data_IF_892571350629
#
_entry.id   IF_892571350629
#
_cell.length_a   1.000
_cell.length_b   1.000
_cell.length_c   1.000
_cell.angle_alpha   90.00
_cell.angle_beta   90.00
_cell.angle_gamma   90.00
#
_symmetry.space_group_name_H-M   'P 1'
#
loop_
_entity.id
_entity.type
_entity.pdbx_description
1 polymer ?
#
# COMPACT_ATOMS: atom_id res chain seq x y z
N UNK A 1 27.85 9.20 -23.36
CA UNK A 1 27.02 8.12 -24.76
C UNK A 1 27.22 8.84 -26.05
N UNK A 2 26.52 9.90 -25.85
CA UNK A 2 25.87 10.91 -26.84
C UNK A 2 27.33 11.11 -27.80
N UNK A 3 28.16 11.55 -27.37
CA UNK A 3 28.95 11.94 -28.13
C UNK A 3 30.22 10.50 -29.07
N UNK A 4 29.90 9.43 -28.59
CA UNK A 4 30.67 8.19 -29.28
C UNK A 4 29.85 7.94 -30.26
N UNK A 5 28.51 7.81 -30.39
CA UNK A 5 27.65 7.42 -31.34
C UNK A 5 27.35 8.73 -32.24
N UNK A 6 27.25 9.79 -32.37
CA UNK A 6 27.38 10.96 -32.95
C UNK A 6 28.95 11.24 -33.67
N UNK A 7 29.79 10.79 -33.21
CA UNK A 7 31.25 10.92 -33.88
C UNK A 7 31.68 9.89 -35.15
N UNK A 8 30.34 8.61 -35.25
CA UNK A 8 30.67 7.31 -34.88
C UNK A 8 31.91 6.41 -34.86
N UNK A 9 32.39 6.56 -33.67
CA UNK A 9 33.08 5.44 -33.59
C UNK A 9 32.56 4.32 -33.26
N UNK A 10 31.67 4.27 -33.04
CA UNK A 10 31.49 2.66 -32.86
C UNK A 10 31.39 1.82 -33.82
N UNK A 11 31.67 2.52 -35.38
CA UNK A 11 31.64 1.47 -36.66
C UNK A 11 33.54 1.01 -36.68
N UNK A 12 34.27 1.45 -35.92
CA UNK A 12 35.54 1.33 -36.00
C UNK A 12 36.10 0.20 -34.91
N UNK A 13 35.00 0.44 -33.45
CA UNK A 13 35.59 -0.55 -32.75
C UNK A 13 34.27 -1.42 -32.42
N UNK A 14 34.04 -1.63 -33.74
CA UNK A 14 32.72 -2.61 -33.92
C UNK A 14 32.03 -2.40 -32.87
N UNK A 15 31.20 -1.47 -31.91
CA UNK A 15 30.81 -1.15 -31.14
C UNK A 15 30.86 -1.50 -29.57
N UNK A 16 32.43 -2.61 -29.06
CA UNK A 16 33.02 -2.72 -28.07
C UNK A 16 32.64 -1.52 -27.11
N UNK A 17 32.72 -0.42 -27.24
CA UNK A 17 32.74 0.79 -26.38
C UNK A 17 31.34 1.22 -26.10
N UNK A 18 30.26 0.94 -27.17
CA UNK A 18 28.96 1.27 -26.95
C UNK A 18 28.45 -0.35 -25.63
N UNK A 19 28.70 -1.16 -26.18
CA UNK A 19 28.87 -2.40 -24.85
C UNK A 19 28.71 -2.20 -23.47
N UNK A 20 30.31 -1.45 -23.28
CA UNK A 20 30.82 -1.45 -22.48
C UNK A 20 30.49 0.06 -21.53
N UNK A 21 29.82 0.58 -22.10
CA UNK A 21 28.92 1.93 -21.70
C UNK A 21 27.69 1.49 -21.04
N UNK A 22 27.10 0.32 -21.98
CA UNK A 22 25.69 0.00 -21.44
C UNK A 22 25.80 -0.68 -20.49
N UNK A 23 27.00 -1.52 -20.00
CA UNK A 23 26.65 -2.39 -19.46
C UNK A 23 27.08 -1.72 -17.98
N UNK A 24 27.59 -0.26 -17.82
CA UNK A 24 27.85 -0.14 -16.81
C UNK A 24 26.90 1.31 -16.71
N UNK A 25 25.99 1.62 -17.36
CA UNK A 25 24.88 1.89 -17.11
C UNK A 25 23.89 1.02 -16.37
N UNK A 26 23.60 -0.33 -16.92
CA UNK A 26 22.81 -1.42 -15.97
C UNK A 26 23.84 -1.63 -14.78
N UNK A 27 24.78 -1.57 -14.66
CA UNK A 27 25.36 -1.65 -13.28
C UNK A 27 24.87 -1.13 -11.80
N UNK A 28 25.35 0.80 -12.49
CA UNK A 28 24.63 1.33 -11.87
C UNK A 28 23.06 1.73 -11.64
N UNK A 29 21.79 1.27 -12.57
CA UNK A 29 20.97 1.60 -12.48
C UNK A 29 20.33 -0.02 -11.61
N UNK A 30 20.99 -0.87 -11.48
CA UNK A 30 20.63 -1.86 -10.10
C UNK A 30 21.37 -1.58 -8.77
N UNK A 31 22.36 -0.44 -8.83
CA UNK A 31 22.98 -0.28 -7.43
C UNK A 31 21.64 1.02 -7.11
N UNK A 32 21.31 2.07 -7.84
CA UNK A 32 19.73 3.07 -7.21
C UNK A 32 19.43 2.11 -7.35
N UNK A 33 18.36 1.38 -8.11
CA UNK A 33 17.32 0.06 -6.99
C UNK A 33 17.43 -0.34 -6.36
N UNK A 34 18.79 -0.44 -5.86
CA UNK A 34 18.98 -1.22 -4.79
C UNK A 34 18.97 -0.15 -3.50
N UNK A 35 19.53 0.96 -3.58
CA UNK A 35 19.67 1.95 -2.50
C UNK A 35 18.44 2.35 -2.33
N UNK A 36 17.34 2.77 -3.68
CA UNK A 36 15.89 3.15 -3.80
C UNK A 36 14.93 2.14 -3.12
N UNK A 37 15.55 0.69 -3.32
CA UNK A 37 14.35 0.20 -2.34
C UNK A 37 14.93 -0.07 -0.80
N UNK A 38 16.02 0.46 -0.56
CA UNK A 38 16.21 0.66 1.02
C UNK A 38 15.54 1.68 1.41
N UNK A 39 15.84 2.50 1.20
CA UNK A 39 15.45 4.21 1.42
C UNK A 39 13.65 3.67 1.30
N UNK A 40 12.99 3.17 0.28
CA UNK A 40 11.07 3.14 0.38
C UNK A 40 11.17 2.33 1.62
N UNK A 41 12.16 1.11 1.88
CA UNK A 41 11.89 -0.13 2.86
C UNK A 41 11.60 1.03 4.60
N UNK A 42 12.41 1.57 4.78
CA UNK A 42 12.97 2.22 5.71
C UNK A 42 12.17 3.67 6.50
N UNK A 43 11.50 4.09 4.98
CA UNK A 43 10.52 5.08 5.59
C UNK A 43 8.88 4.60 5.75
N UNK A 44 8.71 3.77 4.91
CA UNK A 44 7.50 2.73 5.17
C UNK A 44 7.35 2.15 6.46
N UNK A 45 8.46 1.68 6.89
CA UNK A 45 8.41 1.11 9.03
C UNK A 45 8.96 2.48 9.44
N UNK A 46 9.24 3.58 9.18
CA UNK A 46 9.35 4.39 9.93
C UNK A 46 7.82 5.08 10.29
N UNK A 47 7.28 5.61 9.29
CA UNK A 47 5.49 5.80 9.10
C UNK A 47 4.88 4.58 9.62
N UNK A 48 5.23 3.30 9.34
CA UNK A 48 4.24 2.41 10.39
C UNK A 48 4.68 2.52 11.76
N UNK A 49 5.97 2.64 11.86
CA UNK A 49 5.91 2.51 13.79
C UNK A 49 5.20 4.22 14.00
N UNK A 50 5.27 5.60 13.31
CA UNK A 50 4.80 6.70 13.89
C UNK A 50 2.94 6.42 14.04
N UNK A 51 2.56 5.52 13.04
CA UNK A 51 1.55 5.17 13.24
C UNK A 51 0.66 4.72 13.98
N UNK A 52 1.65 3.70 14.43
CA UNK A 52 1.24 3.02 15.98
C UNK A 52 1.47 3.57 16.91
N UNK A 53 1.87 4.40 16.62
CA UNK A 53 2.59 5.37 18.23
C UNK A 53 1.06 6.61 18.03
N UNK A 54 0.90 6.88 17.56
CA UNK A 54 -0.01 7.64 16.82
C UNK A 54 -1.35 7.34 17.39
N UNK A 55 -1.95 5.75 16.81
CA UNK A 55 -2.75 4.87 17.57
C UNK A 55 -3.54 4.96 19.05
N UNK A 56 -1.97 4.50 19.65
CA UNK A 56 -1.76 4.35 21.12
C UNK A 56 -1.97 5.78 21.76
N UNK A 57 -1.14 7.03 21.34
CA UNK A 57 -1.90 7.91 22.02
C UNK A 57 -3.49 8.18 21.82
N UNK A 58 -4.09 7.93 20.47
CA UNK A 58 -5.38 8.61 20.53
C UNK A 58 -6.64 7.20 21.30
N UNK A 59 -5.84 6.27 22.09
CA UNK A 59 -6.52 5.57 22.54
C UNK A 59 -5.88 6.22 23.99
N UNK A 60 -5.10 6.95 24.46
CA UNK A 60 -4.61 7.20 25.99
C UNK A 60 -5.85 8.02 25.54
N UNK A 61 -5.81 9.10 24.98
CA UNK A 61 -6.84 10.30 25.16
C UNK A 61 -8.25 10.04 24.77
N UNK A 62 -8.25 8.74 25.14
CA UNK A 62 -9.88 8.28 25.11
C UNK A 62 -10.77 8.40 23.34
N UNK A 63 -10.02 8.82 22.66
CA UNK A 63 -10.01 9.34 21.06
C UNK A 63 -10.44 7.47 20.55
N UNK A 64 -11.45 6.89 20.79
CA UNK A 64 -11.54 5.55 20.89
C UNK A 64 -11.89 5.05 19.29
N UNK A 65 -12.30 6.10 18.85
CA UNK A 65 -13.25 5.66 17.11
C UNK A 65 -12.06 6.27 16.50
N UNK A 66 -11.43 7.36 16.57
CA UNK A 66 -10.16 7.82 15.87
C UNK A 66 -9.34 7.05 15.73
N UNK A 67 -9.36 6.06 16.84
CA UNK A 67 -7.98 5.00 17.11
C UNK A 67 -8.56 3.87 16.03
N UNK A 68 -9.74 3.46 15.98
CA UNK A 68 -10.17 2.40 15.41
C UNK A 68 -10.11 2.85 13.97
N UNK A 69 -10.50 4.16 13.65
CA UNK A 69 -10.29 4.38 12.39
C UNK A 69 -8.81 3.73 11.43
N UNK A 70 -7.76 4.62 12.34
CA UNK A 70 -7.00 4.56 12.21
C UNK A 70 -5.88 3.18 12.02
N UNK A 71 -6.64 2.35 12.84
CA UNK A 71 -6.39 0.79 12.89
C UNK A 71 -7.06 0.15 11.33
N UNK A 72 -7.91 0.71 11.33
CA UNK A 72 -8.60 -0.16 9.56
C UNK A 72 -7.74 0.27 8.58
N UNK A 73 -7.13 1.31 8.37
CA UNK A 73 -6.58 1.95 7.42
C UNK A 73 -4.79 1.11 7.90
N UNK A 74 -4.34 1.13 8.65
CA UNK A 74 -2.96 -0.07 8.73
C UNK A 74 -3.35 -1.05 8.52
N UNK A 75 -4.12 -2.35 9.16
CA UNK A 75 -4.01 -3.02 8.71
C UNK A 75 -4.54 -3.83 7.54
N UNK A 76 -5.32 -2.76 6.83
CA UNK A 76 -5.89 -2.84 5.68
C UNK A 76 -4.50 -2.70 4.91
N UNK A 77 -3.35 -1.62 4.91
CA UNK A 77 -2.64 -1.81 4.15
C UNK A 77 -1.07 -2.83 4.37
N UNK A 78 -1.10 -2.97 5.88
CA UNK A 78 -0.64 -4.75 5.92
C UNK A 78 -1.22 -5.96 5.21
N UNK A 79 -2.28 -5.53 4.96
CA UNK A 79 -2.36 -7.02 4.18
C UNK A 79 -2.57 -7.09 2.79
N UNK A 80 -2.56 -5.69 2.33
CA UNK A 80 -2.15 -5.42 0.93
C UNK A 80 -0.08 -5.71 0.88
N UNK A 81 0.53 -5.24 1.50
CA UNK A 81 1.78 -5.23 2.10
C UNK A 81 2.67 -6.48 1.80
N UNK A 82 1.56 -7.24 2.20
CA UNK A 82 1.76 -8.65 2.45
C UNK A 82 1.84 -9.64 1.59
N UNK A 83 1.12 -9.23 0.28
CA UNK A 83 1.12 -9.88 -1.14
C UNK A 83 2.51 -9.84 -1.78
N UNK A 84 3.05 -10.90 -2.14
CA UNK A 84 3.87 -11.14 -3.07
C UNK A 84 3.19 -11.02 -4.93
N UNK A 85 3.43 -9.86 -5.42
CA UNK A 85 2.70 -9.66 -6.73
C UNK A 85 4.08 -10.30 -7.83
N UNK A 86 4.75 -11.16 -7.43
CA UNK A 86 5.61 -11.62 -8.35
C UNK A 86 5.77 -13.06 -8.36
N UNK A 87 5.61 -14.07 -7.10
CA UNK A 87 5.36 -14.62 -6.52
C UNK A 87 4.18 -15.22 -5.59
N UNK A 88 3.08 -15.01 -5.82
CA UNK A 88 1.62 -15.31 -4.91
C UNK A 88 1.94 -16.70 -4.41
N UNK A 89 2.64 -17.04 -4.86
CA UNK A 89 2.96 -18.98 -4.13
C UNK A 89 3.47 -18.83 -2.84
N UNK A 90 3.87 -17.87 -2.62
CA UNK A 90 4.99 -17.31 -1.39
C UNK A 90 3.97 -16.76 -0.34
N UNK A 91 3.08 -15.62 -1.26
CA UNK A 91 1.83 -14.87 -0.04
C UNK A 91 1.37 -15.67 1.49
N UNK A 92 1.51 -15.07 2.18
CA UNK A 92 1.18 -15.73 3.57
C UNK A 92 -0.71 -15.25 3.69
N UNK A 93 -1.16 -16.27 2.86
CA UNK A 93 -3.07 -16.07 2.92
C UNK A 93 -3.59 -15.97 4.68
N UNK A 94 -2.95 -17.10 5.25
CA UNK A 94 -3.03 -16.39 6.58
C UNK A 94 -3.58 -15.44 7.66
N UNK A 95 -1.81 -15.07 7.30
CA UNK A 95 -1.52 -13.71 7.73
C UNK A 95 -2.20 -12.86 7.23
N UNK A 96 -2.85 -12.98 6.23
CA UNK A 96 -3.52 -11.92 4.91
C UNK A 96 -5.20 -11.93 5.84
N UNK A 97 -5.95 -12.95 5.95
CA UNK A 97 -7.04 -12.83 6.00
C UNK A 97 -7.57 -12.92 7.46
N UNK A 98 -6.36 -12.77 8.62
CA UNK A 98 -6.27 -12.66 10.03
C UNK A 98 -6.66 -10.74 9.62
N UNK A 99 -5.55 -10.59 9.20
CA UNK A 99 -5.72 -8.43 9.02
C UNK A 99 -7.12 -8.22 8.60
N UNK A 100 -7.37 -9.07 7.63
CA UNK A 100 -8.96 -8.64 6.83
C UNK A 100 -10.02 -9.11 8.08
N UNK A 101 -9.53 -9.91 8.31
CA UNK A 101 -10.68 -10.06 10.09
C UNK A 101 -11.18 -8.95 10.95
N UNK A 102 -9.49 -8.51 11.32
CA UNK A 102 -9.71 -7.18 12.52
C UNK A 102 -9.83 -5.76 11.29
N UNK A 103 -9.89 -5.40 10.04
CA UNK A 103 -10.48 -4.68 9.77
C UNK A 103 -11.78 -5.07 10.03
N UNK A 104 -12.92 -6.47 9.39
CA UNK A 104 -14.03 -6.02 9.72
C UNK A 104 -14.43 -5.91 11.13
N UNK A 105 -14.13 -6.46 12.16
CA UNK A 105 -14.06 -5.80 13.70
C UNK A 105 -14.11 -4.75 13.97
N UNK A 106 -13.21 -4.09 13.54
CA UNK A 106 -13.13 -2.78 13.88
C UNK A 106 -13.84 -1.88 12.77
N UNK A 107 -14.34 -2.14 11.87
CA UNK A 107 -15.65 -1.75 10.92
C UNK A 107 -16.82 -1.64 11.57
N UNK A 108 -17.33 -2.27 12.66
CA UNK A 108 -18.23 -2.91 13.24
C UNK A 108 -18.07 -1.79 14.53
N UNK A 109 -16.61 -1.74 15.31
CA UNK A 109 -16.88 -0.90 16.19
C UNK A 109 -17.20 0.72 15.31
N UNK A 110 -16.52 1.08 14.48
CA UNK A 110 -16.78 2.20 13.78
C UNK A 110 -18.76 2.80 13.78
N UNK A 111 -19.66 1.85 14.13
CA UNK A 111 -21.50 1.88 13.77
C UNK A 111 -21.83 3.23 14.44
N UNK A 112 -21.31 3.55 16.09
CA UNK A 112 -21.59 5.02 16.69
C UNK A 112 -21.25 6.21 16.02
N UNK A 113 -20.48 6.33 14.68
CA UNK A 113 -19.53 6.96 14.27
C UNK A 113 -20.17 7.06 12.82
N UNK A 114 -21.11 6.22 12.31
CA UNK A 114 -21.67 6.07 10.94
C UNK A 114 -22.67 7.49 10.26
N UNK A 115 -23.22 8.71 11.38
CA UNK A 115 -23.34 9.64 10.89
C UNK A 115 -22.31 10.48 10.76
N UNK A 116 -21.19 10.85 10.58
CA UNK A 116 -20.06 11.48 10.54
C UNK A 116 -20.07 11.61 9.06
N UNK A 117 -19.53 12.20 8.61
CA UNK A 117 -19.78 12.46 6.54
C UNK A 117 -18.38 11.48 6.28
N UNK A 118 -18.60 10.81 5.23
CA UNK A 118 -17.66 9.97 4.94
C UNK A 118 -17.76 8.26 5.67
N UNK A 119 -18.18 8.14 6.51
CA UNK A 119 -17.60 6.91 7.42
C UNK A 119 -18.38 5.82 6.55
N UNK A 120 -19.88 6.11 6.01
CA UNK A 120 -20.03 4.77 5.28
C UNK A 120 -19.76 4.59 4.32
N UNK A 121 -19.07 5.62 3.30
CA UNK A 121 -18.35 5.57 2.35
C UNK A 121 -17.32 4.57 2.08
N UNK A 122 -16.88 5.48 3.49
CA UNK A 122 -15.65 4.37 3.77
C UNK A 122 -15.62 3.05 4.13
N UNK A 123 -16.47 2.49 4.64
CA UNK A 123 -16.72 1.43 5.36
C UNK A 123 -17.24 0.24 3.78
N UNK A 124 -18.43 1.11 3.35
CA UNK A 124 -18.55 -0.07 2.00
C UNK A 124 -17.43 0.14 0.78
N UNK A 125 -16.17 0.84 0.64
CA UNK A 125 -14.85 0.69 0.11
C UNK A 125 -14.13 -0.52 0.64
N UNK A 126 -14.12 -0.28 1.99
CA UNK A 126 -13.22 -1.06 2.53
C UNK A 126 -13.99 -2.82 2.42
N UNK A 127 -14.69 -2.75 2.41
CA UNK A 127 -15.35 -4.03 2.11
C UNK A 127 -15.46 -4.44 0.84
N UNK A 128 -15.15 -3.78 0.44
CA UNK A 128 -14.90 -3.50 -1.45
C UNK A 128 -13.67 -4.34 -1.86
N UNK A 129 -12.72 -3.42 -1.36
CA UNK A 129 -11.37 -3.95 -1.28
C UNK A 129 -11.20 -5.20 -0.24
N UNK A 130 -11.61 -5.52 1.13
CA UNK A 130 -11.52 -7.25 1.06
C UNK A 130 -12.17 -7.91 0.27
N UNK A 131 -12.90 -7.68 -0.63
CA UNK A 131 -13.98 -8.91 -1.47
C UNK A 131 -12.59 -8.52 -2.76
N UNK A 132 -11.98 -7.78 -2.86
CA UNK A 132 -10.84 -7.59 -4.12
C UNK A 132 -9.90 -8.53 -3.70
N UNK A 133 -9.47 -8.30 -2.66
CA UNK A 133 -7.98 -9.32 -2.36
C UNK A 133 -8.29 -10.37 -1.81
N UNK A 134 -9.70 -11.04 -1.48
CA UNK A 134 -9.96 -12.18 -1.30
C UNK A 134 -10.04 -13.16 -2.62
N UNK A 135 -10.48 -12.09 -3.69
CA UNK A 135 -10.93 -12.47 -5.22
C UNK A 135 -8.84 -12.94 -6.06
N UNK A 136 -8.56 -11.96 -5.75
CA UNK A 136 -7.13 -11.98 -5.87
C UNK A 136 -6.42 -13.33 -5.60
N UNK A 137 -6.43 -13.28 -4.38
CA UNK A 137 -5.58 -14.36 -3.67
C UNK A 137 -6.45 -16.15 -3.53
N UNK A 138 -7.68 -15.83 -4.11
CA UNK A 138 -8.22 -17.46 -4.42
C UNK A 138 -7.58 -17.92 -5.71
N UNK A 139 -7.01 -16.90 -6.76
CA UNK A 139 -6.87 -17.25 -8.11
C UNK A 139 -8.31 -16.74 -8.79
N UNK A 140 -8.74 -15.75 -8.62
CA UNK A 140 -10.03 -15.84 -9.38
C UNK A 140 -9.85 -14.13 -9.89
N UNK A 141 -10.67 -14.15 -11.48
CA UNK A 141 -10.86 -12.71 -11.62
C UNK A 141 -9.48 -12.36 -12.92
N UNK A 142 -8.92 -13.43 -13.29
CA UNK A 142 -8.83 -13.52 -14.38
C UNK A 142 -6.86 -12.39 -14.38
N UNK A 143 -6.68 -12.26 -15.52
CA UNK A 143 -5.54 -11.28 -15.64
C UNK A 143 -5.54 -9.68 -14.50
N UNK A 144 -7.56 -9.66 -14.60
CA UNK A 144 -7.24 -8.08 -14.46
C UNK A 144 -7.02 -8.27 -12.66
N UNK A 145 -7.17 -9.41 -12.21
CA UNK A 145 -7.92 -9.35 -10.55
C UNK A 145 -6.90 -8.50 -10.07
N UNK A 146 -5.44 -8.57 -10.02
CA UNK A 146 -4.20 -7.72 -9.68
C UNK A 146 -4.66 -5.98 -9.42
N UNK A 147 -4.86 -5.27 -10.99
CA UNK A 147 -5.61 -4.45 -11.13
C UNK A 147 -7.06 -4.16 -10.23
N UNK A 148 -7.90 -4.63 -10.65
CA UNK A 148 -9.05 -4.63 -10.00
C UNK A 148 -8.98 -4.73 -8.16
N UNK A 149 -8.34 -5.27 -7.48
CA UNK A 149 -8.02 -5.20 -6.48
C UNK A 149 -6.89 -4.14 -5.87
N UNK A 150 -6.04 -3.63 -6.86
CA UNK A 150 -5.15 -2.33 -6.50
C UNK A 150 -6.35 -0.92 -6.49
N UNK A 151 -7.03 -0.99 -7.52
CA UNK A 151 -8.06 0.39 -7.98
C UNK A 151 -8.89 -0.12 -6.51
N UNK A 152 -9.81 -0.70 -6.00
CA UNK A 152 -10.34 -0.68 -4.55
C UNK A 152 -9.77 -0.80 -3.91
N UNK A 153 -8.57 -0.67 -3.53
CA UNK A 153 -7.70 -0.32 -2.34
C UNK A 153 -7.45 1.23 -2.24
N UNK A 154 -7.49 1.96 -4.06
CA UNK A 154 -7.11 3.12 -4.25
C UNK A 154 -9.00 3.73 -3.73
N UNK A 155 -9.47 2.95 -4.24
CA UNK A 155 -10.89 3.68 -3.59
C UNK A 155 -11.19 3.80 -1.99
N UNK A 156 -10.67 2.54 -1.51
CA UNK A 156 -10.57 2.91 -0.01
C UNK A 156 -9.81 3.83 0.77
N UNK A 157 -8.38 3.98 0.12
CA UNK A 157 -7.53 5.27 0.57
C UNK A 157 -8.69 6.59 0.20
N UNK A 158 -8.94 7.16 -1.17
CA UNK A 158 -9.56 8.27 -1.55
C UNK A 158 -10.72 8.09 -0.47
N UNK A 159 -12.10 7.22 -0.17
CA UNK A 159 -12.73 7.76 0.55
C UNK A 159 -12.24 8.13 2.24
N UNK A 160 -11.27 7.54 2.90
CA UNK A 160 -10.67 7.59 4.05
C UNK A 160 -9.82 9.08 4.15
N UNK A 161 -9.54 9.50 3.01
CA UNK A 161 -9.25 10.68 3.27
C UNK A 161 -9.64 11.95 3.33
N UNK A 162 -11.50 11.33 2.99
CA UNK A 162 -12.50 12.73 3.56
C UNK A 162 -13.09 12.30 4.48
N UNK A 163 -12.79 11.26 5.59
CA UNK A 163 -12.95 11.34 6.53
C UNK A 163 -12.32 12.42 7.79
N UNK A 164 -12.57 13.38 8.07
CA UNK A 164 -12.33 14.42 9.54
C UNK A 164 -11.93 13.12 11.21
N UNK A 165 -10.86 12.81 10.90
CA UNK A 165 -11.06 12.26 12.09
C UNK A 165 -11.48 12.66 13.89
N UNK A 166 -10.78 13.98 13.54
CA UNK A 166 -11.32 14.50 15.05
C UNK A 166 -12.65 14.47 15.54
N UNK A 167 -13.71 14.00 14.34
CA UNK A 167 -15.39 14.51 14.82
C UNK A 167 -15.79 13.07 14.72
N UNK A 168 -14.65 12.00 15.06
CA UNK A 168 -15.16 10.87 14.96
C UNK A 168 -16.01 10.43 16.67
N UNK A 169 -14.83 10.58 17.52
CA UNK A 169 -15.16 10.56 18.77
C UNK A 169 -16.36 11.73 19.31
N UNK A 170 -16.49 12.64 18.56
CA UNK A 170 -17.67 13.97 18.94
C UNK A 170 -19.06 13.67 18.89
N UNK A 171 -19.39 12.75 20.03
CA UNK A 171 -20.82 12.40 20.38
C UNK A 171 -21.62 14.12 20.66
N UNK A 172 -22.40 14.12 19.33
CA UNK A 172 -23.95 15.01 19.31
C UNK A 172 -24.52 14.97 20.94
N UNK A 173 -24.04 16.26 21.41
CA UNK A 173 -24.96 15.76 22.49
C UNK A 173 -26.71 16.06 22.31
#
# INVERSE_FOLDING_TARGET
>A
MESYYTSNEYTTDGNQKGREMVASYLKLYDQFNTEYSKLDSAISQHNSELRDLLIEEMKKDNKVMAATYMEIGRDMRRALEAIDPEDPAKTDKAQIEKLLGQVKENMEKLKPAEDVSGVKSFKSSAERAIGRIRTYLAGRGGNDAFNDMVDSYNDFIRDSNRIDASKLDNKKK
#
